data_IF_372797293830
#
_entry.id   IF_372797293830
#
_cell.length_a   1.000
_cell.length_b   1.000
_cell.length_c   1.000
_cell.angle_alpha   90.00
_cell.angle_beta   90.00
_cell.angle_gamma   90.00
#
_symmetry.space_group_name_H-M   'P 1'
#
loop_
_entity.id
_entity.type
_entity.pdbx_description
1 polymer ?
#
# COMPACT_ATOMS: atom_id res chain seq x y z
N UNK A 1 6.95 28.09 5.54
CA UNK A 1 6.86 28.60 4.55
C UNK A 1 8.17 29.07 4.04
N UNK A 2 9.29 29.85 4.80
CA UNK A 2 10.83 30.42 3.98
C UNK A 2 11.23 28.91 3.44
N UNK A 3 11.45 27.87 3.62
CA UNK A 3 11.84 26.91 2.81
C UNK A 3 11.45 27.30 1.27
N UNK A 4 10.34 26.90 1.35
CA UNK A 4 10.01 27.35 -0.01
C UNK A 4 9.59 28.46 -1.05
N UNK A 5 10.08 29.58 -0.09
CA UNK A 5 10.03 31.08 -0.63
C UNK A 5 11.79 31.11 -1.52
N UNK A 6 12.17 30.24 -0.40
CA UNK A 6 14.46 30.33 -1.19
C UNK A 6 14.23 29.27 -2.27
N UNK A 7 13.21 28.27 -2.26
CA UNK A 7 13.64 27.50 -4.26
C UNK A 7 12.73 28.28 -4.76
N UNK A 8 12.35 29.05 -5.05
CA UNK A 8 11.14 29.68 -5.87
C UNK A 8 12.41 30.63 -6.44
N UNK A 9 13.78 31.40 -6.24
CA UNK A 9 14.61 31.84 -6.91
C UNK A 9 15.25 31.01 -8.08
N UNK A 10 15.23 31.40 -9.12
CA UNK A 10 15.26 30.43 -10.61
C UNK A 10 16.73 29.31 -10.13
N UNK A 11 17.54 29.95 -9.86
CA UNK A 11 18.84 29.64 -9.60
C UNK A 11 18.83 28.28 -8.64
N UNK A 12 18.49 28.64 -7.70
CA UNK A 12 17.80 27.84 -6.26
C UNK A 12 17.30 26.47 -6.70
N UNK A 13 15.91 26.68 -7.55
CA UNK A 13 15.41 25.84 -7.71
C UNK A 13 15.86 24.90 -9.04
N UNK A 14 16.72 25.01 -9.87
CA UNK A 14 17.85 24.49 -10.76
C UNK A 14 18.47 23.34 -9.74
N UNK A 15 19.11 24.14 -9.16
CA UNK A 15 19.80 22.70 -7.92
C UNK A 15 18.85 22.12 -7.40
N UNK A 16 18.23 22.82 -6.48
CA UNK A 16 16.93 21.67 -5.74
C UNK A 16 16.97 20.90 -7.08
N UNK A 17 15.91 21.01 -8.01
CA UNK A 17 15.71 19.97 -9.03
C UNK A 17 16.56 18.64 -9.43
N UNK A 18 18.36 19.59 -9.44
CA UNK A 18 18.67 18.19 -9.51
C UNK A 18 18.95 17.53 -8.55
N UNK A 19 19.52 18.12 -7.47
CA UNK A 19 19.74 17.06 -6.11
C UNK A 19 18.49 16.01 -6.04
N UNK A 20 17.36 16.93 -6.07
CA UNK A 20 15.90 15.81 -5.88
C UNK A 20 16.19 14.58 -6.91
N UNK A 21 16.29 14.69 -8.19
CA UNK A 21 16.68 13.38 -9.16
C UNK A 21 17.67 12.79 -8.92
N UNK A 22 18.73 13.30 -8.60
CA UNK A 22 20.20 12.46 -7.98
C UNK A 22 19.53 11.43 -6.63
N UNK A 23 18.92 12.10 -5.34
CA UNK A 23 18.12 11.60 -4.56
C UNK A 23 17.11 10.66 -4.90
N UNK A 24 16.48 10.65 -5.85
CA UNK A 24 15.25 9.88 -6.08
C UNK A 24 16.10 8.98 -6.99
N UNK A 25 17.11 8.89 -7.76
CA UNK A 25 18.02 7.45 -8.73
C UNK A 25 18.28 6.83 -7.51
N UNK A 26 19.35 7.23 -6.30
CA UNK A 26 20.13 6.67 -5.37
C UNK A 26 18.73 5.48 -5.01
N UNK A 27 17.42 6.54 -4.34
CA UNK A 27 16.44 5.90 -3.49
C UNK A 27 16.34 4.42 -3.84
N UNK A 28 16.06 4.69 -5.41
CA UNK A 28 15.65 3.60 -6.60
C UNK A 28 16.27 2.73 -6.46
N UNK A 29 17.87 2.64 -6.51
CA UNK A 29 19.34 1.67 -6.38
C UNK A 29 18.98 1.23 -5.00
N UNK A 30 18.17 2.00 -4.01
CA UNK A 30 18.19 0.93 -2.42
C UNK A 30 17.39 -0.21 -2.53
N UNK A 31 16.25 -0.08 -3.61
CA UNK A 31 15.46 -1.13 -3.49
C UNK A 31 15.74 -2.98 -3.58
N UNK A 32 15.75 -3.44 -2.73
CA UNK A 32 15.80 -4.63 -2.47
C UNK A 32 14.85 -5.58 -3.79
N UNK A 33 15.36 -6.05 -4.59
CA UNK A 33 15.31 -6.44 -5.43
C UNK A 33 14.35 -8.40 -5.43
N UNK A 34 14.83 -8.67 -4.27
CA UNK A 34 14.78 -10.14 -3.87
C UNK A 34 13.60 -9.50 -2.93
N UNK A 35 12.91 -8.88 -2.27
CA UNK A 35 11.80 -8.49 -1.51
C UNK A 35 10.70 -8.27 -2.72
N UNK A 36 11.18 -7.29 -3.63
CA UNK A 36 9.89 -7.25 -4.86
C UNK A 36 9.69 -8.42 -5.11
N UNK A 37 11.03 -8.91 -5.50
CA UNK A 37 10.63 -10.34 -6.13
C UNK A 37 9.60 -11.78 -6.06
N UNK A 38 10.05 -11.81 -4.32
CA UNK A 38 9.28 -12.42 -3.32
C UNK A 38 7.86 -11.97 -3.11
N UNK A 39 7.62 -10.30 -3.71
CA UNK A 39 6.12 -9.98 -3.09
C UNK A 39 5.46 -10.43 -4.70
N UNK A 40 6.05 -10.37 -5.98
CA UNK A 40 5.70 -10.94 -7.28
C UNK A 40 4.93 -12.27 -7.07
N UNK A 41 5.89 -13.21 -6.69
CA UNK A 41 5.39 -14.66 -6.78
C UNK A 41 4.84 -14.67 -5.45
N UNK A 42 4.51 -13.96 -4.92
CA UNK A 42 3.04 -14.04 -3.28
C UNK A 42 2.14 -14.13 -4.14
N UNK A 43 1.71 -12.93 -5.12
CA UNK A 43 0.68 -12.37 -5.57
C UNK A 43 0.47 -13.00 -7.25
N UNK A 44 1.05 -13.12 -7.35
CA UNK A 44 1.27 -14.39 -8.59
C UNK A 44 0.49 -15.91 -8.35
N UNK A 45 0.73 -16.33 -6.93
CA UNK A 45 0.62 -17.70 -6.45
C UNK A 45 -1.04 -17.34 -5.71
N UNK A 46 -1.23 -16.65 -4.98
CA UNK A 46 -2.26 -16.06 -4.65
C UNK A 46 -3.70 -15.95 -6.05
N UNK A 47 -3.31 -15.49 -6.92
CA UNK A 47 -4.36 -15.61 -8.15
C UNK A 47 -4.21 -16.82 -8.76
N UNK A 48 -3.43 -17.35 -8.66
CA UNK A 48 -3.05 -19.14 -9.44
C UNK A 48 -4.01 -20.06 -8.28
N UNK A 49 -4.15 -19.35 -7.24
CA UNK A 49 -4.89 -20.37 -5.91
C UNK A 49 -6.24 -19.72 -6.07
N UNK A 50 -6.91 -18.59 -6.93
CA UNK A 50 -8.34 -17.82 -6.95
C UNK A 50 -8.55 -17.60 -5.56
N UNK A 51 -7.63 -16.76 -5.04
CA UNK A 51 -7.36 -16.23 -3.52
C UNK A 51 -7.51 -14.74 -4.12
N UNK A 52 -7.86 -14.06 -3.04
CA UNK A 52 -8.19 -12.59 -2.89
C UNK A 52 -7.11 -11.50 -2.86
N UNK A 53 -6.82 -10.51 -3.55
CA UNK A 53 -5.66 -9.58 -3.17
C UNK A 53 -6.37 -8.31 -2.94
N UNK A 54 -6.06 -7.80 -1.77
CA UNK A 54 -6.70 -6.21 -1.02
C UNK A 54 -5.64 -5.55 -0.71
N UNK A 55 -6.13 -4.17 -1.29
CA UNK A 55 -5.25 -2.98 -0.61
C UNK A 55 -5.66 -2.24 -0.21
N UNK A 56 -4.86 -1.29 0.49
CA UNK A 56 -5.71 -0.39 1.36
C UNK A 56 -4.06 0.43 1.52
N UNK A 57 -4.83 2.20 2.01
CA UNK A 57 -3.54 3.22 2.24
C UNK A 57 -4.49 4.28 3.00
N UNK A 58 -3.97 5.31 3.65
CA UNK A 58 -5.01 6.66 3.68
C UNK A 58 -4.58 8.01 3.05
N UNK A 59 -5.21 9.05 2.36
CA UNK A 59 -4.94 9.93 1.67
C UNK A 59 -4.64 9.56 1.05
N UNK A 60 -3.29 10.08 0.13
CA UNK A 60 -2.28 9.63 -1.16
C UNK A 60 -2.21 8.60 -1.65
N UNK A 61 -2.02 7.36 -0.38
CA UNK A 61 -2.00 6.15 -0.32
C UNK A 61 -3.10 5.24 -0.50
N UNK A 62 -4.55 6.07 -0.21
CA UNK A 62 -5.76 5.67 -0.73
C UNK A 62 -5.60 5.69 -1.92
N UNK A 63 -5.35 7.00 -2.81
CA UNK A 63 -5.46 7.03 -4.29
C UNK A 63 -4.33 6.54 -4.80
N UNK A 64 -3.62 5.79 -4.32
CA UNK A 64 -2.48 4.81 -4.95
C UNK A 64 -3.14 3.24 -4.69
N UNK A 65 -4.21 2.74 -3.57
CA UNK A 65 -4.40 1.76 -3.33
C UNK A 65 -5.68 1.59 -4.90
N UNK A 66 -6.43 2.41 -4.80
CA UNK A 66 -7.50 2.70 -6.16
C UNK A 66 -6.89 2.33 -7.06
N UNK A 67 -5.77 3.36 -7.48
CA UNK A 67 -5.57 3.11 -9.16
C UNK A 67 -4.18 1.81 -9.22
N UNK A 68 -3.68 1.05 -8.28
CA UNK A 68 -2.99 0.30 -8.48
C UNK A 68 -4.11 -1.31 -8.88
N UNK A 69 -5.48 -1.78 -8.15
CA UNK A 69 -6.85 -1.99 -8.25
C UNK A 69 -7.20 -1.86 -10.07
N UNK A 70 -7.66 -1.13 -10.59
CA UNK A 70 -7.83 -0.48 -11.52
C UNK A 70 -6.46 -0.34 -12.68
N UNK A 71 -5.01 -0.41 -12.46
CA UNK A 71 -4.74 -1.02 -13.22
C UNK A 71 -3.92 -2.58 -13.54
N UNK A 72 -3.74 -2.78 -12.12
CA UNK A 72 -3.53 -4.46 -11.77
C UNK A 72 -4.99 -5.33 -12.72
N UNK A 73 -6.13 -4.61 -12.40
CA UNK A 73 -7.24 -5.76 -13.26
C UNK A 73 -7.56 -5.05 -14.45
N UNK A 74 -6.89 -4.03 -15.12
CA UNK A 74 -7.04 -3.93 -17.34
C UNK A 74 -5.61 -4.65 -17.74
N UNK A 75 -4.62 -4.12 -17.00
CA UNK A 75 -3.42 -4.78 -17.57
C UNK A 75 -3.45 -6.31 -17.08
N UNK A 76 -3.82 -6.67 -16.48
CA UNK A 76 -4.07 -8.56 -16.25
C UNK A 76 -4.62 -9.20 -17.23
N UNK A 77 -6.03 -8.58 -17.20
CA UNK A 77 -6.98 -8.88 -18.28
C UNK A 77 -6.58 -8.76 -20.18
N UNK A 78 -5.97 -7.83 -20.04
CA UNK A 78 -5.50 -7.35 -21.80
C UNK A 78 -4.47 -8.25 -22.14
N UNK A 79 -3.32 -8.81 -21.15
CA UNK A 79 -2.06 -9.50 -21.58
C UNK A 79 -1.89 -10.96 -21.08
N UNK A 80 -2.72 -11.29 -20.15
CA UNK A 80 -2.69 -12.35 -19.76
C UNK A 80 -4.23 -13.09 -19.23
N UNK A 81 -4.64 -14.71 -19.44
CA UNK A 81 -5.52 -15.15 -18.91
C UNK A 81 -6.10 -15.57 -17.40
N UNK A 82 -5.11 -14.75 -16.54
CA UNK A 82 -5.48 -14.73 -15.40
C UNK A 82 -6.47 -14.00 -14.57
N UNK A 83 -7.54 -14.66 -14.10
CA UNK A 83 -8.53 -13.78 -13.47
C UNK A 83 -8.19 -13.60 -12.18
N UNK A 84 -8.00 -11.81 -11.29
CA UNK A 84 -7.54 -11.31 -10.27
C UNK A 84 -8.78 -10.93 -9.76
N UNK A 85 -8.72 -11.97 -8.53
CA UNK A 85 -9.42 -11.20 -7.65
C UNK A 85 -9.08 -10.12 -6.58
N UNK A 86 -9.19 -8.81 -6.68
CA UNK A 86 -8.47 -7.50 -6.12
C UNK A 86 -9.60 -6.49 -5.90
N UNK A 87 -9.35 -6.07 -4.64
CA UNK A 87 -10.31 -5.10 -4.01
C UNK A 87 -9.84 -3.74 -3.30
N UNK A 88 -9.65 -3.00 -3.38
CA UNK A 88 -9.86 -1.83 -2.91
C UNK A 88 -10.29 -1.66 -1.13
N UNK A 89 -9.61 -1.44 -0.11
CA UNK A 89 -10.65 -1.10 0.74
C UNK A 89 -11.22 0.06 1.08
N UNK A 90 -10.18 1.25 -0.14
CA UNK A 90 -10.90 2.50 0.37
C UNK A 90 -11.92 3.05 -0.96
N UNK A 91 -12.00 1.92 -1.49
CA UNK A 91 -12.98 2.13 -2.76
C UNK A 91 -14.89 2.44 -2.34
N UNK A 92 -15.02 1.77 -0.64
CA UNK A 92 -16.26 1.91 -0.70
C UNK A 92 -16.10 2.93 0.63
N UNK A 93 -16.24 4.83 0.05
CA UNK A 93 -16.54 5.66 0.46
C UNK A 93 -17.69 5.56 1.59
N UNK A 94 -18.55 5.32 1.98
CA UNK A 94 -19.86 5.09 2.51
C UNK A 94 -19.71 4.33 3.94
N UNK A 95 -19.06 2.89 3.50
CA UNK A 95 -18.58 2.28 4.14
C UNK A 95 -17.37 2.43 5.30
N UNK A 96 -16.33 3.07 4.64
CA UNK A 96 -15.63 4.09 5.68
C UNK A 96 -16.18 5.27 6.34
N UNK A 97 -17.19 5.99 5.77
CA UNK A 97 -17.52 7.08 6.65
C UNK A 97 -18.43 6.43 7.93
N UNK A 98 -19.05 5.33 7.46
CA UNK A 98 -20.21 4.65 8.38
C UNK A 98 -19.16 3.98 9.91
N UNK A 99 -18.30 3.59 9.08
CA UNK A 99 -17.16 2.78 10.37
C UNK A 99 -16.80 3.97 11.44
N UNK A 100 -16.04 4.71 10.55
CA UNK A 100 -15.57 6.00 11.14
C UNK A 100 -16.67 6.78 12.19
N UNK A 101 -17.85 7.13 11.56
CA UNK A 101 -19.20 7.63 12.22
C UNK A 101 -19.23 6.96 13.56
N UNK A 102 -19.20 5.65 13.59
CA UNK A 102 -19.76 4.49 14.87
C UNK A 102 -19.02 4.31 15.74
N UNK A 103 -17.91 4.21 15.26
CA UNK A 103 -16.97 3.12 15.65
C UNK A 103 -15.22 3.99 15.84
N UNK A 104 -14.61 4.21 14.83
CA UNK A 104 -13.83 4.84 14.89
C UNK A 104 -12.72 4.92 13.57
N UNK A 105 -12.17 5.84 13.47
CA UNK A 105 -11.49 5.69 11.81
C UNK A 105 -10.15 4.42 11.75
N UNK A 106 -9.62 4.34 12.99
CA UNK A 106 -8.58 3.55 13.38
C UNK A 106 -8.58 1.94 12.73
N UNK A 107 -10.79 1.72 12.87
CA UNK A 107 -10.95 0.76 12.65
C UNK A 107 -11.45 0.27 11.17
N UNK A 108 -11.27 1.59 10.25
CA UNK A 108 -11.74 1.06 9.32
C UNK A 108 -11.75 0.24 8.37
N UNK A 109 -10.34 0.08 7.84
CA UNK A 109 -9.51 -1.25 7.17
C UNK A 109 -9.62 -2.71 8.25
N UNK A 110 -9.62 -2.64 9.47
CA UNK A 110 -9.62 -3.69 10.23
C UNK A 110 -10.91 -4.40 10.35
N UNK A 111 -12.26 -3.93 10.09
CA UNK A 111 -13.84 -4.44 10.02
C UNK A 111 -13.77 -5.34 8.81
N UNK A 112 -13.23 -3.71 8.03
CA UNK A 112 -13.34 -4.76 6.15
C UNK A 112 -12.64 -6.19 6.28
N UNK A 113 -11.86 -6.23 6.84
CA UNK A 113 -10.79 -7.33 6.37
C UNK A 113 -11.56 -8.32 7.27
N UNK A 114 -11.86 -8.60 8.34
CA UNK A 114 -13.16 -9.55 9.48
C UNK A 114 -14.24 -9.80 8.49
N UNK A 115 -14.57 -9.10 8.00
CA UNK A 115 -15.85 -9.17 6.83
C UNK A 115 -15.37 -10.16 5.72
N UNK A 116 -14.33 -9.41 4.92
CA UNK A 116 -13.66 -10.08 3.19
C UNK A 116 -12.69 -10.85 3.41
N UNK A 117 -11.83 -10.54 4.47
CA UNK A 117 -10.74 -11.97 3.87
C UNK A 117 -10.72 -13.26 4.85
N UNK A 118 -10.16 -14.21 3.97
CA UNK A 118 -10.04 -15.36 4.09
C UNK A 118 -8.74 -15.77 4.12
N UNK A 119 -8.11 -16.92 4.83
CA UNK A 119 -6.98 -17.60 4.84
C UNK A 119 -6.61 -18.10 3.38
N UNK A 120 -5.55 -17.58 2.99
CA UNK A 120 -4.78 -17.55 1.91
C UNK A 120 -4.91 -16.00 0.65
N UNK A 121 -5.97 -15.37 1.37
CA UNK A 121 -6.05 -14.13 0.95
C UNK A 121 -4.80 -13.32 1.23
N UNK A 122 -4.14 -11.99 0.40
CA UNK A 122 -3.05 -11.44 0.77
C UNK A 122 -3.72 -9.76 0.86
N UNK A 123 -3.18 -9.08 2.12
CA UNK A 123 -3.50 -7.30 2.11
C UNK A 123 -2.11 -6.66 1.53
N UNK A 124 -2.25 -6.04 1.14
CA UNK A 124 -1.47 -4.92 0.31
C UNK A 124 -1.51 -3.08 1.16
N UNK A 125 -0.45 -2.87 2.11
CA UNK A 125 -0.54 -1.78 2.72
C UNK A 125 0.42 -0.91 2.22
N UNK A 126 -0.38 0.22 1.84
CA UNK A 126 0.47 1.54 2.02
C UNK A 126 0.46 2.46 2.28
N UNK A 127 1.82 3.17 3.12
CA UNK A 127 1.87 3.96 4.34
C UNK A 127 3.34 4.49 4.40
N UNK A 128 3.15 6.31 3.78
CA UNK A 128 4.41 6.34 3.78
C UNK A 128 5.16 5.91 5.35
N UNK A 129 4.38 6.56 6.40
CA UNK A 129 5.08 6.50 7.82
C UNK A 129 5.11 5.30 8.30
N UNK A 130 4.52 4.15 7.50
CA UNK A 130 3.88 2.90 8.55
C UNK A 130 3.36 2.50 9.73
N UNK A 131 2.65 4.21 10.05
CA UNK A 131 2.74 4.17 12.09
C UNK A 131 0.99 4.18 11.94
N UNK A 132 0.33 4.66 10.98
CA UNK A 132 -0.80 4.94 11.26
C UNK A 132 -1.92 4.01 11.87
N UNK A 133 -2.79 4.54 12.87
CA UNK A 133 -3.28 3.40 13.40
C UNK A 133 -4.22 2.35 12.84
N UNK A 134 -4.79 2.88 11.88
CA UNK A 134 -5.97 1.76 11.16
C UNK A 134 -5.01 0.51 10.15
N UNK A 135 -3.93 1.53 9.95
CA UNK A 135 -2.88 0.36 9.12
C UNK A 135 -2.21 -0.36 9.91
N UNK A 136 -1.77 -0.17 11.50
CA UNK A 136 -1.71 -1.04 12.45
C UNK A 136 -2.84 -2.16 12.77
N UNK A 137 -3.76 -1.44 12.91
CA UNK A 137 -4.65 -2.56 13.74
C UNK A 137 -5.24 -3.64 12.57
N UNK A 138 -5.68 -3.19 11.22
CA UNK A 138 -5.73 -4.31 10.01
C UNK A 138 -4.33 -5.37 10.37
N UNK A 139 -3.17 -4.44 10.31
CA UNK A 139 -1.95 -5.54 10.07
C UNK A 139 -1.88 -6.54 11.09
N UNK A 140 -1.98 -5.96 12.48
CA UNK A 140 -2.07 -6.79 13.78
C UNK A 140 -3.20 -8.00 12.91
N UNK A 141 -4.54 -7.79 12.99
CA UNK A 141 -5.58 -8.81 12.83
C UNK A 141 -5.00 -9.72 11.50
N UNK A 142 -4.53 -9.57 10.21
CA UNK A 142 -4.11 -10.40 9.37
C UNK A 142 -2.97 -11.00 10.00
N UNK A 143 -2.17 -10.66 11.08
CA UNK A 143 -0.96 -11.27 11.31
C UNK A 143 -1.90 -13.06 12.37
N UNK A 144 -3.05 -12.32 13.06
CA UNK A 144 -3.58 -13.20 14.11
C UNK A 144 -4.55 -14.05 13.24
N UNK A 145 -4.78 -13.69 11.89
CA UNK A 145 -5.47 -15.08 11.12
C UNK A 145 -4.40 -15.35 10.22
N UNK A 146 -3.21 -15.11 10.30
CA UNK A 146 -2.23 -16.11 9.21
C UNK A 146 -2.37 -15.66 7.31
N UNK A 147 -3.19 -14.36 7.59
CA UNK A 147 -2.74 -13.95 6.34
C UNK A 147 -2.12 -13.41 5.81
N UNK A 148 -1.69 -12.99 5.05
CA UNK A 148 -0.06 -12.57 4.09
C UNK A 148 -0.06 -11.01 4.18
N UNK A 149 1.02 -10.55 4.19
CA UNK A 149 1.49 -9.04 3.97
C UNK A 149 1.97 -8.71 3.13
N UNK A 150 2.18 -7.39 2.67
CA UNK A 150 3.13 -6.90 1.97
C UNK A 150 2.89 -5.55 2.56
N UNK A 151 4.14 -4.69 2.58
CA UNK A 151 4.05 -3.55 3.06
C UNK A 151 4.65 -2.79 2.44
N UNK A 152 4.42 -1.25 1.49
CA UNK A 152 4.96 -0.18 0.29
C UNK A 152 4.87 1.02 1.89
N UNK A 153 6.44 1.27 2.27
CA UNK A 153 6.22 2.33 3.35
C UNK A 153 7.56 3.16 2.80
N UNK A 154 7.95 4.01 3.33
CA UNK A 154 9.07 5.14 3.44
C UNK A 154 10.28 4.10 3.95
N UNK A 155 11.74 4.97 3.51
CA UNK A 155 12.76 4.53 4.19
C UNK A 155 13.27 3.83 6.09
N UNK A 156 11.78 4.94 6.62
CA UNK A 156 12.04 4.83 7.87
C UNK A 156 10.86 3.19 8.73
N UNK A 157 9.85 3.45 7.94
CA UNK A 157 9.21 2.12 7.39
C UNK A 157 8.36 1.83 8.94
N UNK A 158 8.71 2.18 9.91
CA UNK A 158 7.80 2.27 10.64
C UNK A 158 7.15 1.21 11.13
N UNK A 159 6.03 0.78 11.60
CA UNK A 159 4.96 -0.25 12.14
C UNK A 159 5.18 -1.24 11.25
N UNK A 160 5.03 -0.85 10.28
CA UNK A 160 4.59 -1.56 8.86
C UNK A 160 5.57 -2.42 8.57
N UNK A 161 6.80 -1.80 8.27
CA UNK A 161 7.83 -2.49 7.67
C UNK A 161 8.45 -3.20 9.05
N UNK A 162 8.67 -3.16 10.24
CA UNK A 162 8.43 -3.93 11.02
C UNK A 162 7.72 -5.49 11.32
N UNK A 163 6.51 -5.20 10.81
CA UNK A 163 5.67 -6.49 11.24
C UNK A 163 5.01 -6.57 10.05
N UNK A 164 4.93 -6.72 8.67
CA UNK A 164 4.82 -6.64 7.48
C UNK A 164 5.18 -7.95 7.23
N UNK A 165 4.90 -8.95 5.98
CA UNK A 165 5.45 -9.98 6.24
C UNK A 165 6.43 -10.44 4.79
N UNK A 166 6.45 -9.08 4.07
CA UNK A 166 7.51 -8.74 3.11
C UNK A 166 7.41 -7.17 3.31
N UNK A 167 8.60 -6.21 3.43
CA UNK A 167 8.33 -4.84 3.11
C UNK A 167 9.61 -4.53 2.10
#
# INVERSE_FOLDING_TARGET
KYLIMNILKKKKFKSFFKDYILTLESKLKDIELDKLFTASELILKTIKLNKSIYVCGNGGSAAIADHYVCDFFKQLSKYTNLKAKIKSLNSDQYLISAISNDISYSEVFKIQAERYMNKGDILILISSSGNSENIKNVLKFCKKQKIKTIGFSNFAGGFLNKYSDIS
#
